data_IF_946691631457
#
_entry.id   IF_946691631457
#
_cell.length_a   1.000
_cell.length_b   1.000
_cell.length_c   1.000
_cell.angle_alpha   90.00
_cell.angle_beta   90.00
_cell.angle_gamma   90.00
#
_symmetry.space_group_name_H-M   'P 1'
#
loop_
_entity.id
_entity.type
_entity.pdbx_description
1 polymer ?
#
# COMPACT_ATOMS: atom_id res chain seq x y z
N UNK A 1 -15.18 -55.54 78.19
CA UNK A 1 -16.07 -55.00 76.87
C UNK A 1 -15.70 -53.84 76.49
N UNK A 2 -14.44 -53.19 75.35
CA UNK A 2 -14.89 -52.07 75.39
C UNK A 2 -15.44 -52.11 74.03
N UNK A 3 -17.01 -51.08 73.15
CA UNK A 3 -17.13 -50.83 72.19
C UNK A 3 -16.35 -49.47 71.51
N UNK A 4 -15.53 -50.03 70.43
CA UNK A 4 -15.14 -48.94 69.14
C UNK A 4 -16.25 -48.49 68.48
N UNK A 5 -16.78 -47.17 68.86
CA UNK A 5 -17.74 -46.24 68.42
C UNK A 5 -16.36 -46.00 67.02
N UNK A 6 -17.20 -46.27 65.21
CA UNK A 6 -16.08 -46.13 64.06
C UNK A 6 -16.86 -44.37 63.90
N UNK A 7 -16.79 -43.35 64.36
CA UNK A 7 -17.50 -42.31 63.21
C UNK A 7 -17.29 -42.26 61.94
N UNK A 8 -18.02 -42.98 61.53
CA UNK A 8 -18.08 -42.52 60.13
C UNK A 8 -18.04 -41.38 59.89
N UNK A 9 -16.96 -40.13 59.67
CA UNK A 9 -17.05 -38.82 59.07
C UNK A 9 -18.12 -39.39 57.35
N UNK A 10 -18.79 -38.87 57.07
CA UNK A 10 -19.37 -38.88 55.88
C UNK A 10 -18.78 -37.44 55.08
N UNK A 11 -18.75 -37.68 54.00
CA UNK A 11 -17.99 -36.39 53.22
C UNK A 11 -19.09 -35.69 53.02
N UNK A 12 -19.20 -34.54 53.26
CA UNK A 12 -20.32 -33.74 52.82
C UNK A 12 -20.34 -33.55 51.53
N UNK A 13 -21.78 -33.87 51.05
CA UNK A 13 -22.23 -33.82 49.64
C UNK A 13 -22.60 -32.40 49.71
N UNK A 14 -21.76 -31.30 49.71
CA UNK A 14 -22.03 -29.88 49.00
C UNK A 14 -22.56 -30.27 47.77
N UNK A 15 -23.97 -30.29 47.62
CA UNK A 15 -24.90 -30.01 46.74
C UNK A 15 -24.64 -28.81 46.16
N UNK A 16 -24.26 -28.04 44.82
CA UNK A 16 -23.87 -26.92 44.42
C UNK A 16 -25.42 -26.31 44.53
N UNK A 17 -25.89 -25.06 45.07
CA UNK A 17 -26.35 -24.34 45.51
C UNK A 17 -27.08 -23.75 43.92
N UNK A 18 -28.44 -23.70 43.73
CA UNK A 18 -29.23 -23.05 42.52
C UNK A 18 -28.44 -21.41 42.15
N UNK A 19 -28.26 -21.03 43.37
CA UNK A 19 -27.43 -19.61 43.39
C UNK A 19 -26.26 -19.46 42.92
N UNK A 20 -25.65 -20.49 43.17
CA UNK A 20 -24.38 -20.82 42.85
C UNK A 20 -23.84 -21.16 40.97
N UNK A 21 -24.65 -21.39 40.52
CA UNK A 21 -24.86 -21.98 39.35
C UNK A 21 -25.75 -20.35 38.33
N UNK A 22 -26.45 -19.98 39.10
CA UNK A 22 -26.51 -18.90 38.26
C UNK A 22 -26.22 -17.38 38.68
N UNK A 23 -25.09 -17.66 39.93
CA UNK A 23 -23.92 -16.61 39.73
C UNK A 23 -23.28 -16.82 38.84
N UNK A 24 -22.52 -18.03 38.59
CA UNK A 24 -21.61 -19.01 37.85
C UNK A 24 -21.78 -18.44 35.99
N UNK A 25 -23.61 -18.83 35.86
CA UNK A 25 -23.96 -18.79 34.30
C UNK A 25 -23.90 -17.19 34.14
N UNK A 26 -24.21 -16.32 34.52
CA UNK A 26 -24.33 -14.65 34.44
C UNK A 26 -22.83 -14.31 34.31
N UNK A 27 -21.70 -14.78 35.49
CA UNK A 27 -20.63 -14.62 35.00
C UNK A 27 -19.97 -15.05 33.56
N UNK A 28 -19.46 -16.54 33.10
CA UNK A 28 -19.51 -17.07 32.51
C UNK A 28 -20.11 -15.92 31.29
N UNK A 29 -21.48 -15.60 31.47
CA UNK A 29 -22.05 -15.11 30.36
C UNK A 29 -21.64 -13.57 29.95
N UNK A 30 -21.34 -12.86 31.09
CA UNK A 30 -20.61 -11.64 31.09
C UNK A 30 -19.51 -11.86 30.28
N UNK A 31 -18.47 -12.80 30.41
CA UNK A 31 -17.16 -13.20 30.04
C UNK A 31 -17.00 -13.42 28.55
N UNK A 32 -18.40 -14.49 28.23
CA UNK A 32 -18.57 -14.69 26.86
C UNK A 32 -19.02 -13.40 26.02
N UNK A 33 -19.63 -12.52 26.24
CA UNK A 33 -19.90 -11.12 25.91
C UNK A 33 -18.31 -10.67 25.28
N UNK A 34 -17.86 -10.41 26.79
CA UNK A 34 -16.49 -9.61 26.78
C UNK A 34 -15.49 -10.09 25.58
N UNK A 35 -15.02 -10.82 25.79
CA UNK A 35 -14.33 -12.44 24.85
C UNK A 35 -14.87 -12.24 23.07
N UNK A 36 -16.19 -11.49 23.00
CA UNK A 36 -16.47 -11.85 21.67
C UNK A 36 -16.55 -10.23 21.06
N UNK A 37 -16.65 -9.30 22.02
CA UNK A 37 -16.32 -7.88 21.54
C UNK A 37 -14.99 -7.90 21.31
N UNK A 38 -13.89 -8.38 22.39
CA UNK A 38 -12.95 -8.16 21.87
C UNK A 38 -12.32 -9.31 20.52
N UNK A 39 -12.73 -10.58 20.46
CA UNK A 39 -12.82 -10.93 19.12
C UNK A 39 -12.75 -10.04 17.92
N UNK A 40 -14.44 -9.67 18.11
CA UNK A 40 -14.67 -8.90 16.48
C UNK A 40 -13.92 -7.40 16.89
N UNK A 41 -13.36 -7.06 17.54
CA UNK A 41 -12.97 -5.23 17.45
C UNK A 41 -11.27 -6.21 16.73
N UNK A 42 -10.82 -7.43 16.87
CA UNK A 42 -9.80 -7.83 16.02
C UNK A 42 -9.09 -8.13 14.77
N UNK A 43 -10.62 -8.65 14.75
CA UNK A 43 -10.63 -9.09 13.43
C UNK A 43 -10.93 -7.50 12.91
N UNK A 44 -11.85 -6.77 12.90
CA UNK A 44 -11.98 -5.21 12.32
C UNK A 44 -10.33 -4.85 12.07
N UNK A 45 -10.07 -5.09 13.22
CA UNK A 45 -8.23 -4.17 13.39
C UNK A 45 -7.27 -5.20 11.89
N UNK A 46 -7.07 -6.56 12.36
CA UNK A 46 -6.83 -7.33 10.76
C UNK A 46 -7.35 -6.68 9.57
N UNK A 47 -8.74 -6.80 9.32
CA UNK A 47 -8.73 -6.26 8.13
C UNK A 47 -7.97 -4.86 7.62
N UNK A 48 -8.30 -3.70 8.45
CA UNK A 48 -7.90 -2.53 8.47
C UNK A 48 -6.13 -2.70 7.60
N UNK A 49 -5.46 -3.57 8.68
CA UNK A 49 -3.85 -3.58 8.75
C UNK A 49 -3.67 -4.24 7.28
N UNK A 50 -4.61 -5.45 6.95
CA UNK A 50 -4.30 -5.99 5.53
C UNK A 50 -4.71 -5.21 4.36
N UNK A 51 -5.79 -4.27 4.30
CA UNK A 51 -5.84 -2.75 3.63
C UNK A 51 -4.86 -1.99 3.77
N UNK A 52 -4.61 -1.37 4.78
CA UNK A 52 -3.17 -0.45 4.50
C UNK A 52 -2.05 -1.33 4.01
N UNK A 53 -1.63 -2.91 4.54
CA UNK A 53 -0.17 -3.46 4.21
C UNK A 53 -0.45 -3.68 2.59
N UNK A 54 -1.38 -3.96 1.36
CA UNK A 54 -1.76 -4.04 0.45
C UNK A 54 -1.46 -2.89 -0.10
N UNK A 55 -2.17 -1.49 0.07
CA UNK A 55 -2.50 -0.39 -0.13
C UNK A 55 -0.92 0.20 -0.44
N UNK A 56 0.16 0.09 0.67
CA UNK A 56 1.74 0.30 1.13
C UNK A 56 2.18 -0.66 0.03
N UNK A 57 1.57 -1.39 0.31
CA UNK A 57 2.61 -2.62 -1.17
C UNK A 57 2.54 -2.26 -2.58
N UNK A 58 1.27 -1.77 -2.75
CA UNK A 58 1.20 -1.30 -4.24
C UNK A 58 2.14 -0.25 -4.21
N UNK A 59 1.90 1.36 -3.29
CA UNK A 59 2.61 2.18 -3.45
C UNK A 59 4.29 1.80 -3.71
N UNK A 60 5.03 1.38 -3.24
CA UNK A 60 5.90 0.44 -3.45
C UNK A 60 6.57 0.29 -4.94
N UNK A 61 5.51 -0.68 -5.04
CA UNK A 61 5.42 -1.62 -6.59
C UNK A 61 5.34 -0.43 -7.71
N UNK A 62 4.96 0.33 -7.16
CA UNK A 62 4.63 1.71 -8.29
C UNK A 62 5.96 2.41 -8.16
N UNK A 63 6.34 3.09 -6.79
CA UNK A 63 7.58 3.60 -7.16
C UNK A 63 8.61 3.38 -8.02
N UNK A 64 8.81 2.01 -7.25
CA UNK A 64 10.07 1.38 -8.23
C UNK A 64 10.19 0.88 -9.21
N UNK A 65 8.47 0.64 -10.07
CA UNK A 65 8.30 0.46 -11.27
C UNK A 65 8.43 1.77 -12.22
N UNK A 66 8.03 2.90 -11.41
CA UNK A 66 7.77 4.46 -12.14
C UNK A 66 9.32 4.64 -12.01
N UNK A 67 10.52 4.74 -11.53
CA UNK A 67 11.50 4.81 -11.01
C UNK A 67 12.63 3.92 -12.01
N UNK A 68 12.27 3.06 -12.29
CA UNK A 68 13.37 1.90 -12.95
C UNK A 68 12.36 2.45 -14.91
N UNK A 69 11.53 2.39 -15.23
CA UNK A 69 11.08 3.23 -16.47
C UNK A 69 11.67 4.46 -16.86
N UNK A 70 11.62 5.65 -15.93
CA UNK A 70 12.05 6.56 -15.55
C UNK A 70 13.68 6.74 -15.99
N UNK A 71 14.54 6.18 -14.93
CA UNK A 71 15.88 6.09 -15.69
C UNK A 71 16.46 5.55 -16.50
N UNK A 72 15.42 4.53 -17.80
CA UNK A 72 15.10 4.68 -19.09
C UNK A 72 15.52 4.80 -20.11
N UNK A 73 14.87 6.03 -19.62
CA UNK A 73 14.64 7.51 -20.49
C UNK A 73 16.37 8.10 -20.38
N UNK A 74 16.08 7.93 -21.69
CA UNK A 74 17.99 9.07 -21.94
C UNK A 74 17.90 9.80 -22.95
N UNK A 75 17.73 10.65 -22.89
CA UNK A 75 17.86 12.15 -23.53
C UNK A 75 19.22 12.16 -24.14
N UNK A 76 19.10 11.92 -26.03
CA UNK A 76 20.71 11.95 -26.48
C UNK A 76 21.04 13.47 -26.27
N UNK A 77 22.40 13.38 -25.95
CA UNK A 77 23.05 14.57 -25.56
C UNK A 77 23.07 15.75 -26.61
N UNK A 78 22.92 15.34 -28.16
CA UNK A 78 22.77 16.32 -29.40
C UNK A 78 21.38 16.43 -29.27
N UNK A 79 20.27 15.71 -28.44
CA UNK A 79 18.91 16.05 -28.59
C UNK A 79 18.75 17.08 -27.08
N UNK A 80 17.18 17.90 -27.49
CA UNK A 80 16.68 18.37 -26.67
C UNK A 80 16.28 17.65 -25.33
N UNK A 81 15.85 18.00 -24.12
CA UNK A 81 14.76 17.56 -23.31
C UNK A 81 14.05 16.46 -23.54
N UNK A 82 13.49 15.15 -22.67
CA UNK A 82 12.81 13.84 -23.18
C UNK A 82 11.21 14.80 -22.63
N UNK A 83 10.71 15.42 -24.21
CA UNK A 83 9.25 15.69 -24.03
C UNK A 83 8.12 14.70 -23.51
N UNK A 84 7.76 15.48 -22.23
CA UNK A 84 6.19 15.12 -21.90
C UNK A 84 5.21 15.39 -22.66
N UNK A 85 4.39 14.60 -23.60
CA UNK A 85 2.80 15.32 -24.13
C UNK A 85 1.80 14.43 -23.40
N UNK A 86 0.89 15.26 -22.87
CA UNK A 86 -0.70 14.59 -22.47
C UNK A 86 -1.56 15.11 -23.33
N UNK A 87 -2.12 13.89 -23.41
CA UNK A 87 -3.34 13.95 -24.13
C UNK A 87 -4.55 13.24 -23.09
N UNK A 88 -4.78 14.61 -22.57
CA UNK A 88 -6.38 13.73 -21.33
C UNK A 88 -5.66 12.92 -20.66
N UNK A 89 -6.13 12.06 -20.19
CA UNK A 89 -5.22 10.99 -19.06
C UNK A 89 -4.27 10.06 -19.43
N UNK A 90 -3.57 10.26 -20.57
CA UNK A 90 -2.11 9.35 -21.31
C UNK A 90 -0.93 10.22 -21.24
N UNK A 91 -0.26 10.40 -20.97
CA UNK A 91 1.12 10.79 -21.20
C UNK A 91 2.26 9.84 -21.72
N UNK A 92 2.31 10.68 -22.53
CA UNK A 92 3.88 10.07 -23.09
C UNK A 92 5.59 10.71 -22.74
N UNK A 93 6.11 10.17 -22.59
CA UNK A 93 7.57 10.33 -22.36
C UNK A 93 8.41 10.17 -23.42
N UNK A 94 9.09 10.70 -24.05
CA UNK A 94 10.04 10.51 -25.33
C UNK A 94 11.27 9.92 -25.13
N UNK A 95 12.31 8.94 -25.82
CA UNK A 95 13.35 8.72 -25.56
C UNK A 95 13.45 7.39 -24.55
N UNK A 96 12.67 6.70 -24.57
CA UNK A 96 12.93 5.37 -23.84
C UNK A 96 14.19 4.40 -24.40
N UNK A 97 15.04 4.41 -23.54
CA UNK A 97 16.41 3.72 -23.78
C UNK A 97 17.35 4.17 -24.34
N UNK A 98 17.15 5.37 -24.91
CA UNK A 98 17.71 6.67 -25.74
C UNK A 98 17.30 6.19 -27.67
N UNK A 99 16.42 5.82 -27.64
CA UNK A 99 15.44 5.96 -28.70
C UNK A 99 14.32 7.18 -28.78
N UNK A 100 14.57 7.66 -29.68
CA UNK A 100 13.38 9.23 -29.71
C UNK A 100 12.42 8.71 -30.10
N UNK A 101 12.04 7.49 -30.82
CA UNK A 101 10.95 6.85 -31.66
C UNK A 101 10.17 5.98 -30.67
N UNK A 102 10.87 5.61 -29.47
CA UNK A 102 10.06 4.77 -27.89
C UNK A 102 9.68 5.98 -27.22
N UNK A 103 8.80 5.50 -26.93
CA UNK A 103 7.77 6.44 -26.05
C UNK A 103 7.81 5.09 -24.62
N UNK A 104 7.85 5.95 -22.77
CA UNK A 104 6.97 5.72 -22.05
C UNK A 104 5.76 6.04 -22.02
N UNK A 105 4.95 5.16 -21.91
CA UNK A 105 3.50 5.55 -21.59
C UNK A 105 3.05 5.34 -20.59
N UNK A 106 2.00 6.53 -19.97
CA UNK A 106 1.46 6.40 -18.69
C UNK A 106 0.37 6.29 -19.63
N UNK A 107 -0.79 5.54 -19.07
CA UNK A 107 -2.55 6.16 -19.28
C UNK A 107 -3.31 5.52 -17.95
N UNK A 108 -4.26 6.61 -17.72
CA UNK A 108 -5.11 6.41 -16.33
C UNK A 108 -6.60 6.24 -17.06
N UNK A 109 -7.23 4.95 -17.16
CA UNK A 109 -8.84 5.13 -17.14
C UNK A 109 -9.76 4.07 -16.12
N UNK A 110 -10.62 4.55 -15.50
CA UNK A 110 -11.69 3.60 -14.81
C UNK A 110 -11.14 3.19 -13.62
N UNK A 111 -9.81 4.35 -12.92
CA UNK A 111 -9.40 4.09 -11.27
C UNK A 111 -8.23 3.00 -11.79
N UNK A 112 -7.98 2.95 -12.97
CA UNK A 112 -6.62 1.82 -13.42
C UNK A 112 -5.38 2.76 -13.74
N UNK A 113 -4.39 2.88 -13.48
CA UNK A 113 -2.96 3.46 -13.73
C UNK A 113 -2.23 2.54 -14.49
N UNK A 114 -2.04 2.74 -16.27
CA UNK A 114 -1.04 1.53 -16.61
C UNK A 114 0.33 2.25 -17.00
N UNK A 115 1.29 1.55 -17.20
CA UNK A 115 2.75 1.98 -16.76
C UNK A 115 3.26 0.92 -18.33
N UNK A 116 3.29 1.77 -19.48
CA UNK A 116 3.62 1.03 -21.16
C UNK A 116 5.52 1.35 -21.24
N UNK A 117 6.36 0.57 -21.09
CA UNK A 117 7.76 0.55 -21.35
C UNK A 117 8.04 0.45 -22.71
N UNK A 118 6.82 -0.37 -23.40
CA UNK A 118 7.27 -0.76 -24.71
C UNK A 118 7.53 -2.33 -24.80
N UNK A 119 8.12 -2.83 -23.94
CA UNK A 119 8.18 -4.00 -23.57
C UNK A 119 7.25 -5.25 -22.68
N UNK A 120 6.21 -4.09 -21.75
CA UNK A 120 5.35 -4.62 -21.13
C UNK A 120 4.37 -3.79 -20.40
N UNK A 121 3.46 -3.64 -20.17
CA UNK A 121 2.40 -3.16 -19.46
C UNK A 121 2.05 -3.62 -17.70
N UNK A 122 2.37 -2.60 -16.97
CA UNK A 122 2.06 -2.95 -15.40
C UNK A 122 0.73 -2.25 -15.25
N UNK A 123 -0.17 -2.69 -14.64
CA UNK A 123 -1.51 -1.73 -13.92
C UNK A 123 -1.74 -2.01 -12.97
N UNK A 124 -2.06 -1.02 -12.07
CA UNK A 124 -2.18 -0.39 -10.71
C UNK A 124 -3.72 -0.02 -10.83
N UNK A 125 -4.27 -0.88 -9.86
CA UNK A 125 -5.77 -0.27 -9.42
C UNK A 125 -6.28 0.42 -8.03
N UNK A 126 -7.10 0.79 -8.12
CA UNK A 126 -7.83 1.91 -6.82
C UNK A 126 -7.00 2.85 -6.94
N UNK A 127 -6.44 3.71 -8.24
CA UNK A 127 -5.73 5.17 -8.07
C UNK A 127 -7.04 6.28 -8.77
N UNK A 128 -7.70 7.02 -7.28
CA UNK A 128 -8.74 7.71 -7.89
C UNK A 128 -8.40 9.29 -8.58
N UNK A 129 -7.12 9.68 -8.97
CA UNK A 129 -6.62 10.70 -9.41
C UNK A 129 -5.24 10.48 -9.75
N UNK A 130 -4.80 11.14 -10.95
CA UNK A 130 -3.37 10.83 -11.20
C UNK A 130 -3.07 12.30 -12.27
N UNK A 131 -1.90 13.09 -11.79
CA UNK A 131 -0.94 13.92 -12.62
C UNK A 131 -0.02 13.60 -12.60
N UNK A 132 1.24 13.99 -14.08
CA UNK A 132 2.34 13.78 -14.28
C UNK A 132 2.69 15.42 -14.56
N UNK A 133 3.94 15.82 -14.27
CA UNK A 133 4.42 16.86 -14.50
C UNK A 133 6.03 16.74 -14.28
N UNK A 134 6.86 17.65 -15.60
CA UNK A 134 8.13 17.55 -15.32
C UNK A 134 8.53 17.81 -14.23
N UNK A 135 9.58 16.93 -13.66
CA UNK A 135 10.48 17.76 -12.50
C UNK A 135 11.42 18.24 -12.42
N UNK A 136 11.70 19.71 -12.56
CA UNK A 136 12.30 20.63 -12.44
C UNK A 136 13.38 20.85 -11.40
N UNK A 137 14.77 21.06 -11.32
CA UNK A 137 15.58 21.44 -10.42
C UNK A 137 15.30 22.96 -10.05
N UNK A 138 16.31 23.08 -8.92
CA UNK A 138 16.04 24.98 -8.44
C UNK A 138 16.69 25.95 -9.85
N UNK A 139 17.11 25.89 -11.05
CA UNK A 139 16.84 26.51 -11.87
C UNK A 139 16.03 26.44 -12.54
N UNK A 140 15.57 25.56 -12.45
CA UNK A 140 13.69 25.49 -13.85
C UNK A 140 14.42 24.50 -14.65
N UNK A 141 15.83 23.83 -15.15
CA UNK A 141 15.48 22.35 -15.65
C UNK A 141 14.65 21.25 -15.36
N UNK A 142 14.51 20.80 -16.40
CA UNK A 142 14.02 19.10 -15.75
C UNK A 142 14.76 18.59 -15.72
N UNK A 143 14.56 17.32 -14.91
CA UNK A 143 15.60 16.55 -14.72
C UNK A 143 14.57 15.30 -14.73
N UNK A 144 13.75 14.78 -14.66
CA UNK A 144 12.58 13.33 -14.32
C UNK A 144 11.56 13.98 -14.60
N UNK A 145 10.54 13.27 -13.82
CA UNK A 145 8.60 13.30 -14.04
C UNK A 145 8.79 13.34 -12.72
N UNK A 146 7.61 13.76 -12.21
CA UNK A 146 6.97 14.18 -11.31
C UNK A 146 5.32 13.31 -11.25
N UNK A 147 4.90 12.64 -10.49
CA UNK A 147 3.93 11.69 -10.34
C UNK A 147 2.98 11.78 -9.38
N UNK A 148 2.01 12.75 -9.68
CA UNK A 148 1.40 13.01 -8.13
C UNK A 148 0.09 11.76 -8.40
N UNK A 149 -0.72 11.47 -7.26
CA UNK A 149 -1.54 10.61 -7.33
C UNK A 149 -2.28 10.27 -6.24
N UNK A 150 -3.54 9.97 -6.20
CA UNK A 150 -4.20 9.60 -5.06
C UNK A 150 -5.16 7.84 -4.85
N UNK A 151 -5.11 7.48 -4.41
CA UNK A 151 -5.44 6.30 -3.97
C UNK A 151 -6.08 6.06 -2.69
N UNK A 152 -7.10 5.21 -2.91
CA UNK A 152 -8.68 4.99 -1.92
C UNK A 152 -8.41 5.04 -0.73
N UNK A 153 -7.15 3.85 -0.70
CA UNK A 153 -6.98 3.70 0.88
C UNK A 153 -5.20 4.18 1.37
N UNK A 154 -4.55 5.08 0.01
CA UNK A 154 -3.25 5.60 0.10
C UNK A 154 -3.36 7.45 0.72
N UNK A 155 -4.27 8.06 -0.04
CA UNK A 155 -4.08 9.26 -0.05
C UNK A 155 -3.34 9.73 -1.11
N UNK A 156 -3.54 11.29 -0.86
CA UNK A 156 -2.81 11.36 -1.80
C UNK A 156 -1.12 11.63 -1.38
N UNK A 157 0.06 11.13 -2.79
CA UNK A 157 1.34 11.34 -2.89
C UNK A 157 1.97 11.30 -3.92
N UNK A 158 3.11 11.66 -4.23
CA UNK A 158 3.69 12.02 -5.32
C UNK A 158 5.29 11.36 -5.37
N UNK A 159 5.49 10.89 -6.47
CA UNK A 159 6.91 10.37 -7.09
C UNK A 159 7.41 11.18 -7.73
N UNK A 160 8.63 11.52 -7.50
CA UNK A 160 9.72 12.16 -8.19
C UNK A 160 11.07 11.12 -8.79
N UNK A 161 10.69 11.03 -9.94
CA UNK A 161 11.88 10.19 -10.73
C UNK A 161 12.67 10.69 -12.10
N UNK A 162 14.34 10.47 -11.86
CA UNK A 162 15.15 11.15 -12.37
C UNK A 162 14.94 10.25 -13.58
N UNK A 163 15.48 11.19 -14.90
CA UNK A 163 15.73 10.48 -15.82
C UNK A 163 16.74 9.60 -16.15
N UNK A 164 16.99 8.95 -17.05
CA UNK A 164 18.75 8.19 -17.12
C UNK A 164 19.69 9.04 -18.11
N UNK A 165 20.48 9.04 -17.82
CA UNK A 165 21.35 9.83 -18.28
C UNK A 165 21.63 11.00 -17.57
N UNK A 166 23.10 11.47 -17.84
CA UNK A 166 23.78 12.63 -17.74
C UNK A 166 23.54 13.82 -18.70
N UNK A 167 22.94 14.61 -17.87
CA UNK A 167 22.74 16.06 -18.13
C UNK A 167 24.52 16.25 -18.20
N UNK A 168 25.02 15.58 -19.18
CA UNK A 168 26.06 16.39 -19.33
C UNK A 168 26.45 17.93 -19.78
N UNK A 169 26.98 18.80 -18.72
CA UNK A 169 26.85 20.25 -18.87
C UNK A 169 27.52 20.73 -19.52
N UNK A 170 27.70 21.10 -20.83
CA UNK A 170 28.59 21.58 -22.05
C UNK A 170 28.91 22.95 -21.62
N UNK A 171 30.24 22.95 -20.42
CA UNK A 171 30.85 23.70 -19.93
C UNK A 171 31.98 23.50 -19.39
N UNK A 172 31.97 22.04 -18.28
CA UNK A 172 32.60 21.70 -17.34
C UNK A 172 33.84 21.07 -18.18
N UNK A 173 34.83 21.99 -19.22
CA UNK A 173 36.06 21.29 -19.69
C UNK A 173 37.25 22.52 -19.73
#
# INVERSE_FOLDING_TARGET
MRRIARSHSRPGEEGFTLLEVLVAMVVLSLLGIGVWTAVTVAWRSVDRFRESARAGSLALQLDDRFRACANRVRPPWWGGEPELQAEGHTWRISCLDGDPQKTLTLSWQEGVLAIDDGASIARYRGITDVDLAPARDGTGMPFGAELSLEAEHLGRFTIVARYGGRAVRRGDS
#
